data_IF_013614003737
#
_entry.id   IF_013614003737
#
_cell.length_a   1.000
_cell.length_b   1.000
_cell.length_c   1.000
_cell.angle_alpha   90.00
_cell.angle_beta   90.00
_cell.angle_gamma   90.00
#
_symmetry.space_group_name_H-M   'P 1'
#
loop_
_entity.id
_entity.type
_entity.pdbx_description
1 polymer ?
#
# COMPACT_ATOMS: atom_id res chain seq x y z
N UNK A 1 8.57 36.82 12.19
CA UNK A 1 7.43 36.71 12.26
C UNK A 1 7.34 35.22 10.47
N UNK A 2 8.67 34.89 10.09
CA UNK A 2 8.72 33.86 8.98
C UNK A 2 9.33 32.55 8.96
N UNK A 3 9.60 32.35 10.40
CA UNK A 3 10.36 31.16 10.74
C UNK A 3 9.07 29.69 10.68
N UNK A 4 7.92 29.94 11.07
CA UNK A 4 7.07 28.50 11.17
C UNK A 4 6.47 27.92 9.70
N UNK A 5 6.71 28.67 8.78
CA UNK A 5 6.06 28.53 7.50
C UNK A 5 7.28 27.56 6.80
N UNK A 6 8.60 27.45 6.84
CA UNK A 6 9.40 27.01 6.16
C UNK A 6 10.29 25.61 7.45
N UNK A 7 10.25 25.43 8.47
CA UNK A 7 10.13 24.54 8.98
C UNK A 7 8.53 23.46 8.90
N UNK A 8 7.20 23.97 8.62
CA UNK A 8 6.06 23.03 8.43
C UNK A 8 6.64 22.67 6.83
N UNK A 9 6.88 23.19 5.94
CA UNK A 9 7.51 22.66 4.61
C UNK A 9 8.79 21.34 4.71
N UNK A 10 9.36 22.03 5.92
CA UNK A 10 10.63 20.97 6.22
C UNK A 10 10.70 19.62 6.48
N UNK A 11 9.59 19.91 7.64
CA UNK A 11 8.40 19.05 8.21
C UNK A 11 7.51 17.78 7.12
N UNK A 12 6.61 18.91 6.42
CA UNK A 12 6.26 18.05 5.38
C UNK A 12 6.49 16.87 4.70
N UNK A 13 7.94 17.54 3.92
CA UNK A 13 8.90 16.68 2.99
C UNK A 13 9.47 15.68 3.29
N UNK A 14 10.00 15.56 4.82
CA UNK A 14 10.30 14.69 5.69
C UNK A 14 9.39 13.61 5.82
N UNK A 15 8.46 13.89 6.38
CA UNK A 15 7.55 12.99 6.07
C UNK A 15 6.64 11.96 5.19
N UNK A 16 6.93 12.72 3.86
CA UNK A 16 6.67 12.18 2.41
C UNK A 16 8.04 11.75 2.03
N UNK A 17 9.31 11.47 2.44
CA UNK A 17 10.08 11.40 2.09
C UNK A 17 10.75 9.66 2.77
N UNK A 18 9.50 9.83 4.04
CA UNK A 18 9.71 8.26 5.06
C UNK A 18 8.50 7.61 3.60
N UNK A 19 7.58 7.64 3.69
CA UNK A 19 6.29 6.92 3.17
C UNK A 19 7.30 6.52 1.64
N UNK A 20 8.37 7.49 0.89
CA UNK A 20 8.84 7.10 -0.31
C UNK A 20 10.00 6.22 -0.03
N UNK A 21 10.78 5.95 0.93
CA UNK A 21 11.83 4.87 1.77
C UNK A 21 11.50 4.04 2.18
N UNK A 22 9.80 3.60 2.33
CA UNK A 22 8.97 2.82 2.79
C UNK A 22 8.73 2.35 1.14
N UNK A 23 8.54 3.16 0.38
CA UNK A 23 7.71 2.12 -0.75
C UNK A 23 9.36 1.57 -1.50
N UNK A 24 10.28 2.61 -1.51
CA UNK A 24 11.39 1.54 -1.92
C UNK A 24 11.82 0.51 -1.44
N UNK A 25 11.95 0.07 -0.15
CA UNK A 25 12.24 -0.76 0.74
C UNK A 25 10.78 -1.87 0.36
N UNK A 26 9.53 -1.59 -0.11
CA UNK A 26 8.92 -2.71 -0.20
C UNK A 26 9.45 -3.06 -1.63
N UNK A 27 9.69 -2.54 -2.89
CA UNK A 27 9.83 -2.78 -3.87
C UNK A 27 12.04 -3.30 -4.04
N UNK A 28 12.18 -3.33 -3.44
CA UNK A 28 13.77 -3.85 -3.08
C UNK A 28 13.30 -5.79 -2.84
N UNK A 29 14.17 -6.17 -3.88
CA UNK A 29 13.86 -7.54 -3.70
C UNK A 29 15.07 -7.84 -2.12
N UNK A 30 16.06 -7.31 -2.26
CA UNK A 30 16.81 -7.26 -1.11
C UNK A 30 17.22 -7.24 0.28
N UNK A 31 15.57 -7.16 0.53
CA UNK A 31 14.65 -7.02 1.99
C UNK A 31 13.13 -7.97 1.55
N UNK A 32 13.23 -8.16 2.94
CA UNK A 32 12.01 -8.84 3.41
C UNK A 32 10.59 -8.00 3.31
N UNK A 33 10.40 -6.88 3.41
CA UNK A 33 9.55 -5.95 3.37
C UNK A 33 8.22 -6.45 2.06
N UNK A 34 7.00 -6.96 3.09
CA UNK A 34 6.35 -7.23 1.87
C UNK A 34 5.00 -6.58 2.52
N UNK A 35 5.10 -5.61 2.59
CA UNK A 35 3.69 -4.21 3.10
C UNK A 35 4.46 -3.00 3.83
N UNK A 36 3.85 -1.98 3.28
CA UNK A 36 3.78 -0.81 4.31
C UNK A 36 2.72 0.00 4.40
N UNK A 37 2.00 0.72 5.11
CA UNK A 37 0.93 1.42 5.56
C UNK A 37 1.58 3.20 5.74
N UNK A 38 0.82 4.05 5.83
CA UNK A 38 0.89 5.05 5.71
C UNK A 38 -0.65 6.19 6.03
N UNK A 39 -0.33 6.88 7.17
CA UNK A 39 -1.69 7.66 7.19
C UNK A 39 -1.39 8.69 7.33
N UNK A 40 -2.63 9.76 8.41
CA UNK A 40 -2.64 10.66 8.75
C UNK A 40 -2.12 10.94 10.43
N UNK A 41 -0.94 12.08 10.85
CA UNK A 41 -0.76 11.53 12.10
C UNK A 41 -2.24 12.08 13.18
N UNK A 42 -1.88 11.57 14.23
CA UNK A 42 -3.05 12.39 15.28
C UNK A 42 -2.91 13.77 15.28
N UNK A 43 -4.76 14.30 15.32
CA UNK A 43 -5.10 15.69 15.01
C UNK A 43 -5.44 16.17 14.02
N UNK A 44 -3.96 15.79 12.53
CA UNK A 44 -3.71 16.41 11.39
C UNK A 44 -3.73 15.85 10.05
N UNK A 45 -4.91 16.15 9.56
CA UNK A 45 -5.40 15.63 8.16
C UNK A 45 -4.39 16.19 6.78
N UNK A 46 -3.18 17.24 7.07
CA UNK A 46 -2.91 17.91 6.40
C UNK A 46 -1.23 16.83 5.74
N UNK A 47 -1.02 16.19 6.70
CA UNK A 47 -0.04 15.44 6.42
C UNK A 47 -0.08 14.07 6.12
N UNK A 48 0.54 13.51 5.26
CA UNK A 48 0.61 11.70 5.00
C UNK A 48 2.19 11.25 6.01
N UNK A 49 2.02 10.44 6.97
CA UNK A 49 2.87 9.81 7.45
C UNK A 49 3.57 8.26 7.57
N UNK A 50 4.59 7.42 7.32
CA UNK A 50 4.69 6.77 7.65
C UNK A 50 4.31 5.93 9.10
N UNK A 51 3.23 4.68 9.17
CA UNK A 51 2.42 4.23 10.19
C UNK A 51 3.62 2.59 10.28
N UNK A 52 3.84 2.16 9.45
CA UNK A 52 4.29 0.61 9.70
C UNK A 52 4.44 -0.06 8.22
N UNK A 53 5.24 -1.23 8.51
CA UNK A 53 5.96 -2.10 7.79
C UNK A 53 5.98 -3.49 8.10
N UNK A 54 5.98 -4.60 7.42
CA UNK A 54 6.29 -5.77 8.16
C UNK A 54 6.44 -6.55 6.59
N UNK A 55 7.08 -7.98 7.16
CA UNK A 55 7.27 -8.89 5.88
C UNK A 55 6.38 -10.01 6.01
N UNK A 56 4.71 -10.24 6.56
CA UNK A 56 4.07 -11.09 6.96
C UNK A 56 3.20 -11.17 5.65
N UNK A 57 3.30 -10.28 4.45
CA UNK A 57 2.54 -10.36 3.54
C UNK A 57 1.04 -9.74 3.37
N UNK A 58 -0.64 -9.90 2.44
CA UNK A 58 -1.15 -9.21 2.68
C UNK A 58 -1.91 -9.64 3.81
N UNK A 59 -2.03 -11.38 4.77
CA UNK A 59 -2.46 -11.36 6.12
C UNK A 59 -1.95 -10.38 6.90
N UNK A 60 -0.86 -10.10 7.36
CA UNK A 60 -0.37 -9.08 8.04
C UNK A 60 -0.64 -7.79 7.89
N UNK A 61 -0.76 -7.13 7.10
CA UNK A 61 -1.25 -6.13 6.73
C UNK A 61 -2.34 -5.68 6.88
N UNK A 62 -3.49 -6.97 6.69
CA UNK A 62 -5.24 -6.80 6.96
C UNK A 62 -5.53 -6.59 8.47
N UNK A 63 -4.19 -7.23 9.30
CA UNK A 63 -4.09 -7.68 10.95
C UNK A 63 -3.90 -5.87 11.56
N UNK A 64 -3.08 -5.17 10.76
CA UNK A 64 -2.84 -4.33 10.98
C UNK A 64 -3.41 -2.97 10.53
N UNK A 65 -4.56 -3.27 10.09
CA UNK A 65 -5.57 -1.94 9.68
C UNK A 65 -6.35 -1.35 10.65
N UNK A 66 -6.60 -0.55 11.10
CA UNK A 66 -7.15 0.35 12.43
C UNK A 66 -8.94 0.54 11.77
N UNK A 67 -9.01 -0.06 12.89
CA UNK A 67 -11.08 0.23 13.04
C UNK A 67 -11.81 0.98 12.47
N UNK A 68 -10.90 2.54 12.83
CA UNK A 68 -11.84 4.04 12.48
C UNK A 68 -10.48 5.40 11.99
N UNK A 69 -9.36 4.55 11.20
CA UNK A 69 -8.60 5.51 10.66
C UNK A 69 -8.67 5.61 9.20
N UNK A 70 -7.74 6.44 8.45
CA UNK A 70 -7.51 5.68 6.85
C UNK A 70 -6.09 5.58 7.31
N UNK A 71 -5.98 4.77 6.18
CA UNK A 71 -4.86 3.91 5.42
C UNK A 71 -4.90 3.74 3.67
N UNK A 72 -3.57 4.64 3.63
CA UNK A 72 -3.05 4.01 2.50
C UNK A 72 -1.62 3.01 2.46
N UNK A 73 -1.76 2.01 2.07
CA UNK A 73 -1.14 0.82 2.21
C UNK A 73 -0.97 0.55 0.53
N UNK A 74 0.36 -0.32 0.80
CA UNK A 74 0.69 -1.27 -0.23
C UNK A 74 1.30 -2.69 -0.07
N UNK A 75 1.21 -3.89 -0.41
CA UNK A 75 1.93 -5.02 -0.02
C UNK A 75 2.12 -5.95 -1.18
N UNK A 76 3.00 -6.25 -1.35
CA UNK A 76 3.71 -7.61 -2.35
C UNK A 76 2.90 -8.65 -2.57
N UNK A 77 2.38 -8.99 -4.51
CA UNK A 77 2.24 -10.72 -4.14
C UNK A 77 3.27 -10.86 -5.73
N UNK A 78 3.43 -12.11 -5.45
CA UNK A 78 4.31 -12.93 -6.19
C UNK A 78 3.40 -13.50 -7.09
N UNK A 79 3.23 -13.25 -8.26
CA UNK A 79 2.73 -14.11 -9.34
C UNK A 79 4.14 -15.12 -9.95
N UNK A 80 3.54 -16.48 -9.80
CA UNK A 80 4.18 -17.17 -10.01
C UNK A 80 4.29 -18.27 -11.58
N UNK A 81 4.73 -18.32 -12.33
CA UNK A 81 4.14 -18.88 -13.61
C UNK A 81 5.40 -20.20 -13.73
N UNK A 82 4.91 -21.40 -13.45
CA UNK A 82 5.25 -22.68 -13.78
C UNK A 82 4.81 -23.47 -15.06
N UNK A 83 5.76 -23.35 -16.28
CA UNK A 83 5.34 -23.70 -17.05
C UNK A 83 6.84 -25.13 -17.61
N UNK A 84 6.23 -26.10 -17.59
CA UNK A 84 7.07 -27.03 -17.43
C UNK A 84 8.72 -27.33 -16.36
N UNK A 85 9.71 -27.41 -17.15
CA UNK A 85 10.93 -26.94 -16.28
C UNK A 85 11.55 -25.84 -15.77
N UNK A 86 11.21 -24.75 -16.10
CA UNK A 86 11.18 -23.37 -15.74
C UNK A 86 10.23 -22.90 -14.65
N UNK A 87 10.41 -22.05 -13.69
CA UNK A 87 9.41 -20.92 -12.84
C UNK A 87 10.00 -20.03 -12.95
N UNK A 88 8.69 -18.68 -13.35
CA UNK A 88 9.20 -17.81 -13.24
C UNK A 88 8.41 -17.01 -11.99
N UNK A 89 9.02 -16.26 -11.44
CA UNK A 89 8.76 -15.03 -9.92
C UNK A 89 8.75 -14.11 -10.49
N UNK A 90 7.43 -13.04 -10.28
CA UNK A 90 7.42 -11.74 -10.30
C UNK A 90 6.60 -10.58 -9.50
N UNK A 91 7.13 -10.07 -8.90
CA UNK A 91 6.47 -9.30 -7.49
C UNK A 91 5.11 -8.60 -8.36
N UNK A 92 4.38 -8.06 -7.68
CA UNK A 92 3.71 -7.58 -8.52
C UNK A 92 2.80 -6.52 -6.70
N UNK A 93 2.66 -4.81 -6.78
CA UNK A 93 2.48 -4.45 -5.83
C UNK A 93 0.83 -3.71 -6.16
N UNK A 94 0.14 -3.63 -4.74
CA UNK A 94 -0.92 -3.72 -5.18
C UNK A 94 -0.91 -2.23 -3.79
N UNK A 95 -1.93 -1.30 -4.54
CA UNK A 95 -1.98 -0.10 -3.31
C UNK A 95 -3.58 -0.39 -3.04
N UNK A 96 -3.92 0.22 -1.57
CA UNK A 96 -4.62 0.36 -0.86
C UNK A 96 -5.42 1.25 -0.22
N UNK A 97 -5.91 2.21 -0.84
CA UNK A 97 -7.12 3.01 0.33
C UNK A 97 -7.76 2.49 0.77
N UNK A 98 -7.70 2.51 2.32
CA UNK A 98 -8.80 1.77 3.52
C UNK A 98 -9.41 2.96 4.09
N UNK A 99 -10.85 3.00 4.12
CA UNK A 99 -11.75 4.05 4.55
C UNK A 99 -12.69 3.81 5.04
N UNK A 100 -12.52 3.40 6.91
CA UNK A 100 -13.73 2.08 6.95
C UNK A 100 -15.16 3.34 7.15
N UNK A 101 -15.98 3.01 8.02
CA UNK A 101 -17.06 3.90 7.64
C UNK A 101 -17.47 4.52 9.09
N UNK A 102 -16.44 4.37 9.91
CA UNK A 102 -16.21 5.05 11.52
C UNK A 102 -15.34 6.18 11.64
N UNK A 103 -14.72 6.94 10.17
CA UNK A 103 -13.66 7.50 9.60
C UNK A 103 -14.79 9.07 9.69
N UNK A 104 -14.50 10.10 10.97
CA UNK A 104 -15.07 11.14 11.26
C UNK A 104 -15.25 11.67 8.89
N UNK A 105 -16.76 12.23 9.06
CA UNK A 105 -16.59 12.99 7.67
C UNK A 105 -15.77 13.59 7.08
N UNK A 106 -15.24 15.00 7.69
CA UNK A 106 -14.36 15.95 7.43
C UNK A 106 -12.81 15.24 6.69
N UNK A 107 -12.66 13.72 7.70
CA UNK A 107 -11.35 13.53 7.12
C UNK A 107 -11.49 12.64 6.19
N UNK A 108 -12.71 11.77 6.16
CA UNK A 108 -13.38 11.23 4.45
C UNK A 108 -12.95 12.24 3.28
N UNK A 109 -13.60 13.32 3.55
CA UNK A 109 -13.48 14.12 2.69
C UNK A 109 -11.84 14.65 2.22
N UNK A 110 -11.00 14.73 3.06
CA UNK A 110 -9.94 15.16 2.68
C UNK A 110 -9.18 13.87 2.25
N UNK A 111 -9.32 12.86 3.00
CA UNK A 111 -8.72 11.28 1.89
C UNK A 111 -8.92 11.49 0.45
N UNK A 112 -10.08 11.64 -0.09
CA UNK A 112 -10.76 11.64 -1.35
C UNK A 112 -9.75 12.91 -2.32
N UNK A 113 -9.24 13.55 -1.57
CA UNK A 113 -8.43 14.76 -2.18
C UNK A 113 -7.05 13.86 -2.29
N UNK A 114 -6.75 13.62 -0.90
CA UNK A 114 -4.86 13.49 -1.12
C UNK A 114 -4.76 12.04 -1.92
N UNK A 115 -5.28 11.37 -2.57
CA UNK A 115 -5.13 9.90 -2.77
C UNK A 115 -4.69 10.15 -4.52
N UNK A 116 -4.81 11.51 -5.10
CA UNK A 116 -3.45 11.82 -6.77
C UNK A 116 -2.19 11.47 -6.08
N UNK A 117 -1.68 12.72 -5.19
CA UNK A 117 -0.93 13.00 -4.53
C UNK A 117 0.23 11.59 -4.03
N UNK A 118 -0.51 10.57 -2.98
CA UNK A 118 -0.35 9.47 -2.72
C UNK A 118 0.36 8.29 -3.86
N UNK A 119 -0.45 8.38 -4.92
CA UNK A 119 -0.14 7.71 -6.05
C UNK A 119 0.66 8.01 -6.60
N UNK A 120 1.42 9.31 -6.03
CA UNK A 120 2.79 9.82 -7.05
C UNK A 120 4.37 9.09 -6.29
N UNK A 121 3.84 8.77 -5.04
CA UNK A 121 4.77 8.26 -3.75
C UNK A 121 4.72 6.43 -4.37
N UNK A 122 3.24 6.38 -3.90
CA UNK A 122 3.48 4.57 -4.22
C UNK A 122 2.55 4.40 -5.79
N UNK A 123 3.66 3.72 -6.53
CA UNK A 123 3.30 3.56 -7.93
C UNK A 123 2.94 1.83 -7.97
N UNK A 124 1.84 1.56 -7.90
CA UNK A 124 1.80 0.31 -7.32
C UNK A 124 0.66 -0.02 -9.28
N UNK A 125 0.99 -1.37 -9.45
CA UNK A 125 0.31 -2.18 -10.27
C UNK A 125 -0.81 -2.00 -10.53
N UNK A 126 -1.83 -2.25 -8.93
CA UNK A 126 -3.24 -2.12 -9.44
C UNK A 126 -3.70 -1.05 -7.95
N UNK A 127 -4.94 -0.73 -8.30
CA UNK A 127 -5.38 -0.14 -6.91
C UNK A 127 -6.56 -0.55 -6.53
N UNK A 128 -7.09 -1.02 -4.84
CA UNK A 128 -8.12 -1.34 -4.33
C UNK A 128 -8.76 -0.36 -3.08
N UNK A 129 -9.78 -0.07 -3.41
CA UNK A 129 -10.36 0.98 -2.58
C UNK A 129 -11.26 0.20 -1.21
N UNK A 130 -11.83 0.37 0.13
CA UNK A 130 -11.95 -0.97 0.44
C UNK A 130 -12.32 0.25 1.80
N UNK A 131 -13.34 -0.26 2.01
CA UNK A 131 -14.25 0.36 3.57
C UNK A 131 -13.86 -0.43 4.29
N UNK A 132 -14.13 -2.15 4.78
CA UNK A 132 -13.70 -3.26 5.12
C UNK A 132 -12.37 -4.18 5.20
N UNK A 133 -12.07 -4.43 6.20
CA UNK A 133 -10.77 -5.53 5.95
C UNK A 133 -11.20 -6.66 5.24
N UNK A 134 -12.63 -6.93 5.48
CA UNK A 134 -13.08 -8.30 4.75
C UNK A 134 -13.56 -8.07 3.12
N UNK A 135 -13.60 -6.82 2.86
CA UNK A 135 -13.36 -6.68 1.24
C UNK A 135 -12.22 -7.10 0.48
N UNK A 136 -11.02 -7.68 1.40
CA UNK A 136 -9.31 -7.49 0.98
C UNK A 136 -9.39 -9.23 1.09
N UNK A 137 -9.71 -9.72 -0.51
CA UNK A 137 -9.31 -11.43 -0.39
C UNK A 137 -8.54 -11.23 -1.59
N UNK A 138 -7.54 -12.80 -1.71
CA UNK A 138 -6.71 -12.94 -2.71
C UNK A 138 -7.70 -13.01 -4.03
N UNK A 139 -8.83 -13.62 -3.83
CA UNK A 139 -10.16 -13.40 -5.19
C UNK A 139 -10.19 -12.00 -5.37
N UNK A 140 -10.06 -11.20 -5.10
CA UNK A 140 -10.40 -9.53 -5.39
C UNK A 140 -9.05 -9.54 -5.85
N UNK A 141 -7.98 -9.94 -5.57
CA UNK A 141 -6.90 -9.13 -5.83
C UNK A 141 -6.18 -9.87 -7.27
N UNK A 142 -6.57 -11.65 -6.87
CA UNK A 142 -6.16 -12.40 -8.41
C UNK A 142 -7.20 -11.73 -9.65
N UNK A 143 -8.39 -11.61 -9.34
CA UNK A 143 -9.11 -10.99 -10.43
C UNK A 143 -8.99 -9.80 -10.87
N UNK A 144 -8.06 -8.51 -9.88
CA UNK A 144 -7.90 -7.21 -10.52
C UNK A 144 -6.05 -7.70 -11.54
N UNK A 145 -5.49 -8.24 -10.33
CA UNK A 145 -4.28 -8.57 -11.31
C UNK A 145 -4.71 -9.24 -12.52
N UNK A 146 -5.52 -10.42 -13.09
CA UNK A 146 -5.46 -11.18 -13.97
C UNK A 146 -6.03 -10.14 -14.87
N UNK A 147 -7.34 -8.84 -15.35
CA UNK A 147 -7.59 -8.02 -15.72
C UNK A 147 -7.00 -6.91 -16.00
N UNK A 148 -5.51 -6.51 -15.22
CA UNK A 148 -4.55 -5.87 -15.97
C UNK A 148 -3.43 -6.52 -16.61
N UNK A 149 -3.31 -7.80 -16.49
CA UNK A 149 -2.23 -8.64 -16.86
C UNK A 149 -2.03 -8.81 -18.18
N UNK A 150 -2.86 -8.78 -19.04
CA UNK A 150 -2.85 -8.74 -20.01
C UNK A 150 -2.95 -10.54 -20.85
N UNK A 151 -2.31 -11.15 -21.82
CA UNK A 151 -2.31 -12.35 -22.42
C UNK A 151 -1.65 -13.44 -21.28
N UNK A 152 -0.82 -12.57 -21.00
CA UNK A 152 0.71 -13.80 -19.91
C UNK A 152 -0.31 -13.54 -18.35
N UNK A 153 -0.83 -14.86 -17.84
CA UNK A 153 -1.30 -14.81 -16.92
C UNK A 153 -0.40 -15.94 -16.03
N UNK A 154 0.14 -15.42 -14.74
CA UNK A 154 0.65 -16.25 -13.82
C UNK A 154 -0.15 -17.21 -13.56
N UNK A 155 0.58 -18.53 -13.13
CA UNK A 155 -0.51 -19.82 -13.14
C UNK A 155 -0.78 -20.13 -11.51
N UNK A 156 -0.39 -19.24 -10.75
CA UNK A 156 -0.39 -18.84 -9.34
C UNK A 156 0.18 -17.93 -8.86
N UNK A 157 -0.58 -17.17 -7.67
CA UNK A 157 -0.14 -16.15 -6.72
C UNK A 157 0.03 -16.40 -5.41
N UNK A 158 1.20 -15.94 -4.92
CA UNK A 158 1.75 -16.32 -3.59
C UNK A 158 1.77 -14.64 -3.13
N UNK A 159 0.43 -14.65 -1.33
CA UNK A 159 0.31 -13.26 -0.86
C UNK A 159 0.86 -13.14 0.48
N UNK A 160 1.77 -14.13 0.92
CA UNK A 160 2.76 -14.07 2.21
C UNK A 160 3.56 -15.58 2.07
N UNK A 161 4.58 -16.03 2.79
CA UNK A 161 5.98 -16.36 2.74
C UNK A 161 6.20 -16.95 1.41
N UNK A 162 6.51 -15.90 0.91
CA UNK A 162 7.35 -15.90 -0.40
C UNK A 162 8.22 -16.81 -0.78
N UNK A 163 8.45 -18.12 -1.76
CA UNK A 163 9.25 -19.41 -1.48
C UNK A 163 10.49 -18.29 -2.48
N UNK A 164 11.55 -18.87 -1.72
CA UNK A 164 13.13 -17.56 -2.56
C UNK A 164 13.35 -18.64 -3.65
#
# INVERSE_FOLDING_TARGET
>A
MNFDVSIDYLLIFIRCLQVGNAWRRLTDDSNDISWIAAGYPEGNTSELVFKAEGSGGMPEFISNLPAADVVWGAFKVVGVDNRGNTISRRPKYIFVKYLPGEVPTMKRARAGGHKGAIKQIIDAHIDVEIESASELTEEVIIQKLRAAGGAHQPTGYEFSNYSS
#
